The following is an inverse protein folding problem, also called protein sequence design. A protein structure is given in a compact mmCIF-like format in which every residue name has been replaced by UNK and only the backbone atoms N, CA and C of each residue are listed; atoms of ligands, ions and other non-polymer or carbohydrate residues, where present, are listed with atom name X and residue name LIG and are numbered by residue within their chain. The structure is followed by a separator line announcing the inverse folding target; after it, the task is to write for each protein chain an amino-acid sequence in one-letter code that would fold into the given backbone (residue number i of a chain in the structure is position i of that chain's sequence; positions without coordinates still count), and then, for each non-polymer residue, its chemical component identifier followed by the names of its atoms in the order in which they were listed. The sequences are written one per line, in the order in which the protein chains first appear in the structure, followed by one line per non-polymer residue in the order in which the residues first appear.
data_IF_123184904486
#
_entry.id   IF_123184904486
#
_cell.length_a   1.000
_cell.length_b   1.000
_cell.length_c   1.000
_cell.angle_alpha   90.00
_cell.angle_beta   90.00
_cell.angle_gamma   90.00
#
_symmetry.space_group_name_H-M   'P 1'
#
loop_
_entity.id
_entity.type
_entity.pdbx_description
1 polymer ?
#
# COMPACT_ATOMS: atom_id res chain seq x y z
N UNK A 1 -49.64 35.54 -34.90
CA UNK A 1 -48.60 34.71 -35.45
C UNK A 1 -47.44 35.14 -34.33
N UNK A 2 -47.08 33.95 -33.63
CA UNK A 2 -45.68 34.22 -32.49
C UNK A 2 -45.24 32.69 -33.25
N UNK A 3 -44.03 33.16 -33.30
CA UNK A 3 -42.92 32.20 -33.85
C UNK A 3 -41.93 32.30 -32.74
N UNK A 4 -41.98 31.18 -31.98
CA UNK A 4 -40.61 30.33 -31.32
C UNK A 4 -39.60 30.37 -32.25
N UNK A 5 -38.08 30.25 -31.40
CA UNK A 5 -37.68 29.68 -30.73
C UNK A 5 -35.89 30.28 -30.64
N UNK A 6 -35.15 30.42 -29.13
CA UNK A 6 -34.13 29.28 -29.63
C UNK A 6 -33.87 28.29 -28.24
N UNK A 7 -33.62 27.17 -28.46
CA UNK A 7 -33.18 26.53 -26.98
C UNK A 7 -31.76 26.59 -26.96
N UNK A 8 -31.21 26.77 -26.08
CA UNK A 8 -29.60 26.79 -25.92
C UNK A 8 -29.20 25.21 -25.47
N UNK A 9 -28.51 24.83 -25.68
CA UNK A 9 -28.25 23.64 -25.73
C UNK A 9 -26.73 23.78 -25.04
N UNK A 10 -26.56 22.88 -23.94
CA UNK A 10 -25.68 22.94 -22.80
C UNK A 10 -24.34 22.50 -23.48
N UNK A 11 -23.23 22.59 -23.12
CA UNK A 11 -22.13 21.70 -23.53
C UNK A 11 -21.93 20.22 -23.07
N UNK A 12 -21.55 19.52 -24.30
CA UNK A 12 -21.37 18.38 -23.53
C UNK A 12 -20.23 17.95 -22.32
N UNK A 13 -20.83 16.79 -21.47
CA UNK A 13 -19.46 16.97 -20.73
C UNK A 13 -18.78 16.26 -21.31
N UNK A 14 -17.01 17.26 -20.84
CA UNK A 14 -16.08 16.58 -21.36
C UNK A 14 -15.38 15.23 -20.75
N UNK A 15 -14.82 14.49 -21.75
CA UNK A 15 -14.63 12.89 -21.87
C UNK A 15 -13.83 13.49 -20.64
N UNK A 16 -13.28 12.17 -19.73
CA UNK A 16 -12.16 12.17 -19.01
C UNK A 16 -10.79 11.71 -19.71
N UNK A 17 -10.56 12.84 -19.45
CA UNK A 17 -8.56 11.98 -20.44
C UNK A 17 -8.20 11.09 -19.98
N UNK A 18 -7.97 9.65 -19.91
CA UNK A 18 -7.76 8.50 -20.02
C UNK A 18 -5.89 8.79 -19.60
N UNK A 19 -5.33 8.85 -18.04
CA UNK A 19 -4.45 9.27 -17.90
C UNK A 19 -3.09 8.05 -18.79
N UNK A 20 -2.39 8.95 -19.41
CA UNK A 20 -1.50 8.03 -20.30
C UNK A 20 -0.89 6.88 -19.27
N UNK A 21 -1.39 5.55 -19.27
CA UNK A 21 -0.58 4.58 -18.34
C UNK A 21 0.33 4.45 -18.71
N UNK A 22 1.51 5.18 -17.36
CA UNK A 22 2.82 4.50 -17.53
C UNK A 22 2.99 2.96 -17.90
N UNK A 23 3.76 2.88 -18.51
CA UNK A 23 4.56 1.16 -18.94
C UNK A 23 4.66 1.02 -17.44
N UNK A 24 4.23 -0.53 -17.56
CA UNK A 24 3.81 -1.49 -16.10
C UNK A 24 5.27 -1.42 -15.77
N UNK A 25 5.37 -1.60 -14.62
CA UNK A 25 7.24 -1.88 -13.89
C UNK A 25 6.93 -3.33 -13.43
N UNK A 26 8.51 -3.90 -14.32
CA UNK A 26 8.44 -5.20 -13.75
C UNK A 26 9.92 -5.90 -13.04
N UNK A 27 9.67 -6.59 -12.29
CA UNK A 27 10.55 -7.39 -11.67
C UNK A 27 11.80 -8.50 -12.36
N UNK A 28 12.74 -8.69 -12.03
CA UNK A 28 13.56 -9.67 -12.98
C UNK A 28 14.26 -10.33 -12.37
N UNK A 29 14.32 -12.23 -11.75
CA UNK A 29 15.42 -12.78 -11.71
C UNK A 29 16.00 -13.66 -12.19
N UNK A 30 17.23 -13.56 -12.10
CA UNK A 30 18.47 -14.16 -13.62
C UNK A 30 18.87 -15.35 -12.50
N UNK A 31 18.64 -16.55 -12.62
CA UNK A 31 19.64 -17.82 -12.45
C UNK A 31 20.67 -17.83 -12.66
N UNK A 32 21.68 -18.73 -12.06
CA UNK A 32 23.08 -18.86 -12.45
C UNK A 32 23.36 -19.93 -13.64
N UNK A 33 22.21 -20.54 -14.13
CA UNK A 33 22.10 -20.63 -15.91
C UNK A 33 21.57 -20.37 -16.75
N UNK A 34 21.40 -18.85 -16.54
CA UNK A 34 20.61 -17.70 -17.53
C UNK A 34 19.32 -17.86 -17.71
N UNK A 35 18.43 -18.86 -16.77
CA UNK A 35 16.68 -18.92 -16.69
C UNK A 35 16.56 -17.90 -15.99
N UNK A 36 15.62 -16.95 -16.77
CA UNK A 36 14.69 -15.61 -16.05
C UNK A 36 13.59 -16.11 -15.25
N UNK A 37 12.77 -15.68 -14.10
CA UNK A 37 11.76 -15.75 -13.45
C UNK A 37 11.49 -13.86 -13.64
N UNK A 38 10.26 -13.39 -14.40
CA UNK A 38 9.64 -12.17 -14.76
C UNK A 38 8.38 -11.98 -14.02
N UNK A 39 8.08 -10.69 -13.45
CA UNK A 39 6.77 -10.70 -12.75
C UNK A 39 6.45 -8.72 -12.98
N UNK A 40 5.44 -8.63 -12.33
CA UNK A 40 4.91 -7.68 -12.44
C UNK A 40 5.54 -6.72 -10.53
N UNK A 41 6.13 -5.44 -11.14
CA UNK A 41 6.11 -4.83 -10.04
C UNK A 41 5.28 -3.69 -9.93
N UNK A 42 4.31 -3.27 -9.10
CA UNK A 42 3.22 -2.33 -8.97
C UNK A 42 3.96 -1.39 -8.99
N UNK A 43 3.88 -0.01 -8.72
CA UNK A 43 4.16 1.45 -8.90
C UNK A 43 4.21 2.21 -7.34
N UNK A 44 3.27 1.27 -6.60
CA UNK A 44 3.35 1.62 -5.26
C UNK A 44 4.13 0.99 -4.47
N UNK A 45 4.90 -0.18 -5.05
CA UNK A 45 6.08 -1.31 -3.90
C UNK A 45 6.99 -0.06 -3.90
N UNK A 46 7.73 0.02 -2.45
CA UNK A 46 8.80 0.87 -2.42
C UNK A 46 10.03 -0.27 -2.20
N UNK A 47 10.21 -1.59 -2.88
CA UNK A 47 11.43 -2.16 -3.23
C UNK A 47 11.00 -3.63 -4.50
N UNK A 48 12.31 -3.50 -5.18
CA UNK A 48 12.04 -4.06 -6.75
C UNK A 48 12.82 -5.27 -6.40
N UNK A 49 12.25 -6.72 -6.40
CA UNK A 49 12.71 -7.44 -5.62
C UNK A 49 13.63 -8.29 -7.11
N UNK A 50 14.03 -7.73 -8.07
CA UNK A 50 14.67 -8.16 -9.15
C UNK A 50 16.46 -8.47 -8.58
N UNK A 51 16.87 -9.46 -8.86
CA UNK A 51 18.17 -10.05 -8.35
C UNK A 51 18.97 -11.15 -9.38
N UNK A 52 19.90 -10.93 -9.36
CA UNK A 52 20.80 -11.90 -10.44
C UNK A 52 22.01 -13.23 -9.82
N UNK A 53 22.13 -14.00 -10.45
CA UNK A 53 23.51 -14.83 -9.93
C UNK A 53 22.41 -15.94 -8.80
N UNK A 54 20.84 -16.05 -9.12
CA UNK A 54 20.39 -16.75 -7.87
C UNK A 54 20.86 -18.55 -8.21
N UNK A 55 21.22 -19.46 -7.31
CA UNK A 55 21.34 -20.52 -7.96
C UNK A 55 19.66 -21.20 -8.25
N UNK A 56 19.39 -21.98 -8.98
CA UNK A 56 18.46 -22.38 -9.60
C UNK A 56 17.74 -23.34 -8.56
N UNK A 57 18.32 -24.03 -7.77
CA UNK A 57 17.25 -24.52 -6.58
C UNK A 57 16.86 -23.38 -5.51
N UNK A 58 17.02 -22.05 -5.27
CA UNK A 58 16.63 -21.19 -4.91
C UNK A 58 15.61 -20.81 -5.42
N UNK A 59 15.86 -20.08 -6.57
CA UNK A 59 14.59 -20.20 -7.28
C UNK A 59 12.82 -19.76 -6.69
N UNK A 60 12.97 -20.90 -6.21
CA UNK A 60 11.13 -21.24 -5.38
C UNK A 60 11.03 -20.27 -4.33
N UNK A 61 12.34 -20.49 -3.88
CA UNK A 61 12.13 -19.94 -1.86
C UNK A 61 12.16 -18.29 -2.58
N UNK A 62 12.96 -17.72 -3.61
CA UNK A 62 13.17 -16.72 -3.89
C UNK A 62 11.56 -15.91 -4.37
N UNK A 63 10.72 -16.58 -4.88
CA UNK A 63 9.62 -16.01 -5.70
C UNK A 63 8.43 -16.21 -4.37
N UNK A 64 8.64 -16.98 -3.42
CA UNK A 64 8.05 -17.13 -2.17
C UNK A 64 8.37 -16.19 -1.64
N UNK A 65 9.25 -15.23 -1.06
CA UNK A 65 9.78 -14.18 -0.59
C UNK A 65 9.12 -13.12 -1.44
N UNK A 66 8.89 -12.90 -2.32
CA UNK A 66 8.65 -11.56 -2.68
C UNK A 66 7.23 -10.90 -2.17
N UNK A 67 7.65 -9.95 -1.26
CA UNK A 67 6.68 -8.81 -0.64
C UNK A 67 6.10 -7.18 -1.21
N UNK A 68 5.43 -7.37 -2.42
CA UNK A 68 5.17 -6.15 -2.63
C UNK A 68 5.05 -4.73 -1.79
N UNK A 69 5.18 -4.05 -1.04
CA UNK A 69 5.09 -3.63 0.57
C UNK A 69 4.94 -2.32 0.04
N UNK A 70 4.21 -1.24 0.82
CA UNK A 70 4.70 0.09 0.98
C UNK A 70 4.17 0.69 2.44
N UNK A 71 5.38 1.45 2.80
CA UNK A 71 4.87 2.05 4.31
C UNK A 71 4.10 3.43 4.12
N UNK A 72 2.99 3.72 5.10
CA UNK A 72 3.04 4.69 5.49
C UNK A 72 3.07 4.58 7.61
N UNK A 73 3.70 6.05 7.20
CA UNK A 73 4.41 6.28 8.74
C UNK A 73 3.03 6.70 9.70
N UNK A 74 3.94 6.59 11.10
CA UNK A 74 2.54 6.31 12.01
C UNK A 74 2.21 8.17 12.49
N UNK A 75 1.89 8.12 14.21
CA UNK A 75 2.29 8.74 14.94
C UNK A 75 3.00 8.57 15.92
N UNK A 76 3.96 9.20 16.15
CA UNK A 76 5.16 9.31 17.11
C UNK A 76 4.35 9.84 18.67
N UNK A 77 4.28 9.00 19.75
CA UNK A 77 3.65 9.92 20.97
C UNK A 77 4.60 8.67 21.63
N UNK A 78 4.65 9.84 23.06
CA UNK A 78 5.31 9.29 24.41
C UNK A 78 4.68 8.36 24.89
N UNK A 79 5.75 7.54 25.06
CA UNK A 79 4.64 6.15 26.11
C UNK A 79 5.49 5.40 27.00
N UNK A 80 4.96 4.95 27.93
CA UNK A 80 5.56 3.94 29.07
C UNK A 80 5.81 2.87 28.29
N UNK A 81 6.99 2.16 28.61
CA UNK A 81 7.26 0.28 28.29
C UNK A 81 6.64 -0.22 29.68
N UNK A 82 5.99 -1.42 29.85
CA UNK A 82 6.01 -2.50 31.31
C UNK A 82 7.68 -2.38 31.32
N UNK A 83 8.09 -2.20 30.88
CA UNK A 83 9.47 -3.23 31.00
C UNK A 83 10.29 -2.23 31.78
N UNK A 84 10.01 -0.93 31.91
CA UNK A 84 10.44 0.28 32.01
C UNK A 84 9.22 1.44 32.91
N UNK A 85 8.33 0.91 33.45
CA UNK A 85 7.31 1.73 34.06
C UNK A 85 7.65 3.12 34.87
N UNK A 86 8.84 3.20 35.24
CA UNK A 86 9.85 3.37 36.59
C UNK A 86 10.45 4.79 35.89
N UNK A 87 10.89 4.64 34.91
CA UNK A 87 11.01 5.67 33.52
C UNK A 87 10.35 6.67 32.63
N UNK A 88 11.02 8.09 32.55
CA UNK A 88 10.09 8.62 31.80
C UNK A 88 10.08 8.63 30.47
N UNK A 89 8.83 8.63 29.97
CA UNK A 89 8.16 8.38 28.36
C UNK A 89 9.06 8.63 27.42
N UNK A 90 9.07 7.53 26.42
CA UNK A 90 9.79 7.67 25.55
C UNK A 90 9.33 7.80 23.84
N UNK A 91 9.46 8.45 23.75
CA UNK A 91 9.06 8.36 21.92
C UNK A 91 9.01 6.82 21.28
N UNK A 92 7.59 6.52 20.80
CA UNK A 92 7.29 5.35 20.06
C UNK A 92 6.06 5.83 18.99
N UNK A 93 6.38 5.09 18.03
CA UNK A 93 5.21 4.81 16.78
C UNK A 93 4.50 4.28 17.21
N UNK A 94 2.59 4.77 17.49
CA UNK A 94 2.08 3.66 18.14
C UNK A 94 1.10 3.45 17.12
N UNK A 95 1.09 3.66 16.01
CA UNK A 95 -0.17 3.04 14.71
C UNK A 95 0.90 3.61 13.87
N UNK A 96 0.83 2.84 12.61
CA UNK A 96 1.42 2.48 11.28
C UNK A 96 1.09 1.68 10.12
N UNK A 97 0.70 2.09 9.03
CA UNK A 97 0.31 0.88 8.08
C UNK A 97 0.86 0.69 7.27
N UNK A 98 0.73 -0.24 6.69
CA UNK A 98 1.66 -0.56 5.25
C UNK A 98 -0.05 -1.51 4.65
N UNK A 99 0.47 -1.21 2.55
CA UNK A 99 -0.29 -1.74 1.93
C UNK A 99 1.21 -3.14 1.93
N UNK A 100 0.53 -4.23 1.70
CA UNK A 100 1.45 -5.67 1.83
C UNK A 100 0.59 -6.60 0.41
N UNK A 101 1.23 -7.28 -0.09
CA UNK A 101 0.93 -8.21 -1.21
C UNK A 101 1.71 -9.27 -1.76
N UNK A 102 1.77 -10.24 -1.03
CA UNK A 102 2.46 -11.54 -1.13
C UNK A 102 1.93 -12.56 -2.61
N UNK A 103 2.58 -12.41 -3.66
CA UNK A 103 2.04 -12.72 -4.74
C UNK A 103 1.94 -14.43 -4.83
N UNK A 104 2.81 -14.67 -4.49
CA UNK A 104 3.39 -16.40 -3.92
C UNK A 104 3.06 -17.44 -3.09
N UNK A 105 2.41 -16.15 -1.70
CA UNK A 105 2.03 -17.01 -1.11
C UNK A 105 0.92 -18.26 -0.82
N UNK A 106 1.21 -19.20 0.17
CA UNK A 106 1.04 -20.94 -0.15
C UNK A 106 -0.76 -20.20 0.18
N UNK A 107 -1.33 -19.43 0.62
CA UNK A 107 -3.07 -19.01 1.33
C UNK A 107 -3.09 -17.78 0.02
N UNK A 108 -4.34 -17.75 -0.47
CA UNK A 108 -4.98 -16.92 -1.48
C UNK A 108 -4.93 -15.71 -0.84
N UNK A 109 -5.25 -15.47 0.60
CA UNK A 109 -5.92 -13.74 0.89
C UNK A 109 -4.35 -13.17 0.73
N UNK A 110 -3.02 -13.27 1.19
CA UNK A 110 -2.16 -12.22 0.90
C UNK A 110 -1.56 -12.31 -0.21
N UNK A 111 -2.50 -12.74 -1.33
CA UNK A 111 -2.29 -12.48 -2.92
C UNK A 111 -2.76 -11.48 -3.61
N UNK A 112 -3.53 -10.69 -2.65
CA UNK A 112 -4.01 -9.43 -3.34
C UNK A 112 -3.68 -8.58 -2.35
N UNK A 113 -3.55 -7.19 -2.95
CA UNK A 113 -3.14 -6.26 -2.34
C UNK A 113 -4.03 -6.04 -0.62
N UNK A 114 -3.53 -6.04 0.53
CA UNK A 114 -4.40 -5.25 1.47
C UNK A 114 -3.72 -4.42 2.57
N UNK A 115 -4.27 -3.64 3.00
CA UNK A 115 -4.07 -3.11 4.30
C UNK A 115 -3.91 -3.49 5.98
N UNK A 116 -2.16 -3.20 5.96
CA UNK A 116 -2.12 -3.59 7.62
C UNK A 116 -1.67 -2.64 8.36
N UNK A 117 -2.72 -2.45 9.78
CA UNK A 117 -2.54 -1.87 10.83
C UNK A 117 -1.38 -2.48 11.71
N UNK A 118 -0.20 -1.89 12.21
CA UNK A 118 0.51 -2.12 13.05
C UNK A 118 0.33 -1.17 14.36
N UNK A 119 0.58 -2.08 15.52
CA UNK A 119 -0.37 -0.89 16.51
C UNK A 119 1.14 -1.26 17.44
N UNK A 120 1.74 -0.39 18.31
CA UNK A 120 2.87 -0.86 19.26
C UNK A 120 2.51 -1.92 20.59
N UNK A 121 2.90 -2.84 20.52
CA UNK A 121 2.54 -3.69 21.26
C UNK A 121 2.79 -3.01 22.26
N UNK A 122 2.29 -3.58 23.92
CA UNK A 122 2.83 -3.18 25.29
C UNK A 122 2.96 -2.10 25.75
N UNK A 123 2.59 -0.85 25.51
CA UNK A 123 2.89 0.19 25.87
C UNK A 123 1.34 0.94 26.22
N UNK A 124 1.61 1.53 27.32
CA UNK A 124 1.16 2.56 28.08
C UNK A 124 0.98 4.54 28.52
N UNK A 125 -0.16 4.71 27.95
CA UNK A 125 -0.55 6.14 27.62
C UNK A 125 -1.40 6.39 29.00
N UNK A 126 0.01 6.61 30.19
CA UNK A 126 -0.79 7.10 31.59
C UNK A 126 -0.82 8.11 32.07
N UNK A 127 -1.62 8.91 32.97
CA UNK A 127 -1.66 10.24 33.60
C UNK A 127 -1.61 11.43 32.58
N UNK A 128 -2.41 11.47 31.27
CA UNK A 128 -2.33 12.56 30.69
C UNK A 128 -3.27 13.68 31.23
N UNK A 129 -2.68 15.07 31.09
CA UNK A 129 -3.37 16.04 31.35
C UNK A 129 -4.29 16.57 30.43
N UNK A 130 -5.08 17.27 30.49
CA UNK A 130 -5.93 18.04 29.32
C UNK A 130 -5.43 18.02 28.20
N UNK A 131 -4.16 18.86 28.15
CA UNK A 131 -3.24 19.68 27.00
C UNK A 131 -2.80 17.78 26.15
N UNK A 132 -2.47 17.07 27.21
CA UNK A 132 -1.48 15.79 26.33
C UNK A 132 -2.83 14.79 26.43
N UNK A 133 -3.83 15.02 26.88
CA UNK A 133 -5.23 13.66 26.31
C UNK A 133 -5.64 15.12 24.95
N UNK A 134 -5.40 16.23 24.96
CA UNK A 134 -5.54 16.85 23.65
C UNK A 134 -4.86 16.68 22.14
N UNK A 135 -3.59 16.67 22.50
CA UNK A 135 -2.66 15.94 21.96
C UNK A 135 -2.84 14.82 21.03
N UNK A 136 -3.05 13.97 21.93
CA UNK A 136 -3.60 12.51 21.57
C UNK A 136 -4.92 12.31 20.92
N UNK A 137 -5.98 13.18 20.64
CA UNK A 137 -6.64 13.36 20.30
C UNK A 137 -6.74 13.62 18.52
N UNK A 138 -6.11 14.84 18.75
CA UNK A 138 -5.22 15.29 17.36
C UNK A 138 -4.45 14.42 17.24
N UNK A 139 -3.57 13.35 17.10
CA UNK A 139 -2.66 12.51 16.60
C UNK A 139 -3.30 11.29 15.86
N UNK A 140 -4.77 11.26 16.87
CA UNK A 140 -5.38 9.78 16.50
C UNK A 140 -6.24 10.77 15.32
N UNK A 141 -7.12 11.97 15.06
CA UNK A 141 -7.74 12.51 13.87
C UNK A 141 -7.08 12.13 12.92
N UNK A 142 -5.55 12.98 12.81
CA UNK A 142 -4.60 12.77 11.96
C UNK A 142 -3.98 11.79 11.81
N UNK A 143 -4.09 10.43 11.92
CA UNK A 143 -4.69 9.04 11.63
C UNK A 143 -5.56 8.42 10.94
N UNK A 144 -6.72 8.98 11.57
CA UNK A 144 -7.75 9.04 11.00
C UNK A 144 -7.79 9.71 9.28
N UNK A 145 -7.55 10.87 9.22
CA UNK A 145 -7.43 11.44 8.11
C UNK A 145 -6.06 11.17 7.02
N UNK A 146 -5.33 10.20 7.57
CA UNK A 146 -4.11 9.76 6.85
C UNK A 146 -4.65 7.93 6.20
N UNK A 147 -5.77 7.50 6.90
CA UNK A 147 -6.02 6.38 6.40
C UNK A 147 -7.41 6.54 5.35
N UNK A 148 -8.06 7.68 5.32
CA UNK A 148 -9.02 8.10 4.79
C UNK A 148 -8.54 8.48 3.18
N UNK A 149 -7.38 9.45 2.90
CA UNK A 149 -7.65 10.32 2.21
C UNK A 149 -5.80 9.97 1.59
N UNK A 150 -5.29 8.95 2.20
CA UNK A 150 -3.81 8.60 1.70
C UNK A 150 -3.88 7.04 1.48
N UNK A 151 -3.79 6.21 3.13
CA UNK A 151 -3.87 4.85 2.61
C UNK A 151 -5.10 4.01 1.53
N UNK A 152 -6.21 4.31 1.84
CA UNK A 152 -7.73 4.03 1.45
C UNK A 152 -7.41 4.25 -0.11
N UNK A 153 -7.36 5.36 -1.09
CA UNK A 153 -6.98 5.80 -2.35
C UNK A 153 -5.91 4.78 -2.87
N UNK A 154 -4.78 4.61 -2.00
CA UNK A 154 -3.19 3.58 -2.68
C UNK A 154 -4.11 2.76 -2.63
N UNK A 155 -4.58 1.88 -1.83
CA UNK A 155 -5.09 0.44 -1.47
C UNK A 155 -6.41 0.56 -2.81
N UNK A 156 -7.41 1.26 -2.76
CA UNK A 156 -7.77 1.11 -4.06
C UNK A 156 -7.19 0.72 -6.06
N UNK A 157 -6.53 2.15 -5.67
CA UNK A 157 -5.50 2.21 -6.96
C UNK A 157 -4.48 0.75 -7.61
N UNK A 158 -3.74 0.32 -5.63
CA UNK A 158 -3.39 -1.13 -5.83
C UNK A 158 -4.29 -2.26 -6.49
N UNK A 159 -5.34 -2.18 -5.91
CA UNK A 159 -6.15 -3.59 -6.41
C UNK A 159 -6.58 -3.23 -7.39
N UNK A 160 -7.02 -2.37 -7.78
CA UNK A 160 -7.15 -1.88 -9.34
C UNK A 160 -6.06 -2.33 -10.39
N UNK A 161 -5.27 -1.82 -9.96
CA UNK A 161 -3.74 -2.47 -10.76
C UNK A 161 -3.42 -3.80 -10.66
N UNK A 162 -3.37 -4.62 -10.13
CA UNK A 162 -3.05 -6.13 -9.31
C UNK A 162 -3.94 -6.98 -10.39
N UNK A 163 -5.54 -6.59 -10.06
CA UNK A 163 -6.44 -7.04 -11.15
C UNK A 163 -6.43 -7.24 -12.24
N UNK A 164 -6.32 -6.02 -12.99
CA UNK A 164 -5.85 -5.19 -14.56
C UNK A 164 -4.61 -6.11 -14.78
N UNK A 165 -3.60 -6.72 -14.09
CA UNK A 165 -2.48 -7.61 -14.54
C UNK A 165 -2.61 -8.94 -15.09
N UNK A 166 -3.86 -9.53 -13.38
CA UNK A 166 -4.00 -10.57 -13.71
C UNK A 166 -4.66 -11.39 -14.75
N UNK A 167 -5.80 -10.44 -14.73
CA UNK A 167 -6.18 -10.48 -16.08
C UNK A 167 -5.30 -10.45 -17.54
N UNK A 168 -4.12 -9.69 -17.30
CA UNK A 168 -3.56 -10.36 -18.96
C UNK A 168 -2.35 -11.16 -19.27
N UNK A 169 -2.63 -11.63 -17.74
CA UNK A 169 -1.45 -12.81 -17.46
C UNK A 169 -2.30 -14.34 -18.25
N UNK A 170 -3.48 -14.11 -17.31
CA UNK A 170 -4.38 -15.32 -17.38
C UNK A 170 -4.79 -15.46 -19.71
N UNK A 171 -4.74 -14.19 -20.01
CA UNK A 171 -5.27 -14.25 -21.24
C UNK A 171 -4.19 -14.99 -22.44
N UNK A 172 -3.19 -15.28 -22.33
CA UNK A 172 -1.95 -15.88 -22.96
C UNK A 172 -1.78 -17.23 -23.10
N UNK A 173 -2.34 -17.96 -23.16
CA UNK A 173 -2.17 -19.22 -23.28
C UNK A 173 -3.30 -19.34 -24.67
N UNK A 174 -2.98 -19.27 -26.11
CA UNK A 174 -3.41 -20.07 -27.06
C UNK A 174 -2.61 -20.49 -27.84
#
# INVERSE_FOLDING_TARGET
MNAVPSSTALPAPATPQNPKLKPARRWTITTTTGDTAIGHLPDWASTDPSEHDVPPHQLAARLADINHHVRFPGQVLRVYSPANSERHPTPVEVLHTSIDCNPYAPDPEPRVPVANLHLAGEYWLTDLDPEELGHLAGSLRTLADRLDHQVRPTLIAARSDWTGHRSRTTGTHR
#
